data_IF_473702718809
#
_entry.id   IF_473702718809
#
_cell.length_a   1.000
_cell.length_b   1.000
_cell.length_c   1.000
_cell.angle_alpha   90.00
_cell.angle_beta   90.00
_cell.angle_gamma   90.00
#
_symmetry.space_group_name_H-M   'P 1'
#
loop_
_entity.id
_entity.type
_entity.pdbx_description
1 polymer ?
#
# COMPACT_ATOMS: atom_id res chain seq x y z
N UNK A 1 -30.24 13.16 17.98
CA UNK A 1 -29.45 14.36 17.22
C UNK A 1 -27.86 14.45 18.57
N UNK A 2 -26.99 14.13 17.94
CA UNK A 2 -26.50 14.77 16.37
C UNK A 2 -25.18 13.98 16.99
N UNK A 3 -23.88 12.95 16.30
CA UNK A 3 -22.91 13.62 15.65
C UNK A 3 -21.65 13.81 16.67
N UNK A 4 -21.14 12.74 17.02
CA UNK A 4 -20.07 12.90 17.73
C UNK A 4 -19.18 11.83 18.05
N UNK A 5 -19.38 10.93 17.25
CA UNK A 5 -18.25 9.68 16.94
C UNK A 5 -17.75 9.97 15.73
N UNK A 6 -17.12 10.71 15.47
CA UNK A 6 -16.24 11.25 14.37
C UNK A 6 -15.14 12.03 14.68
N UNK A 7 -14.55 11.96 15.40
CA UNK A 7 -13.42 11.34 15.68
C UNK A 7 -12.44 10.49 16.53
N UNK A 8 -12.58 9.70 15.63
CA UNK A 8 -11.48 8.34 15.59
C UNK A 8 -10.25 9.21 15.01
N UNK A 9 -9.70 10.40 15.53
CA UNK A 9 -8.73 11.04 15.07
C UNK A 9 -8.09 11.02 16.92
N UNK A 10 -7.60 9.72 16.85
CA UNK A 10 -6.99 9.67 18.20
C UNK A 10 -5.45 10.05 17.84
N UNK A 11 -4.81 9.55 16.59
CA UNK A 11 -3.60 9.76 16.40
C UNK A 11 -3.38 10.27 14.71
N UNK A 12 -2.94 11.76 14.56
CA UNK A 12 -2.84 12.05 13.36
C UNK A 12 -2.02 10.45 12.61
N UNK A 13 -0.88 10.26 13.38
CA UNK A 13 -0.14 9.19 12.65
C UNK A 13 -0.91 8.03 11.99
N UNK A 14 -1.56 7.68 12.72
CA UNK A 14 -2.94 6.23 12.41
C UNK A 14 -4.08 6.69 11.53
N UNK A 15 -4.41 7.45 11.38
CA UNK A 15 -5.09 8.29 10.09
C UNK A 15 -3.99 8.03 8.72
N UNK A 16 -2.71 9.18 8.72
CA UNK A 16 -1.87 8.62 7.99
C UNK A 16 -1.70 7.32 7.81
N UNK A 17 -1.35 6.75 8.24
CA UNK A 17 -0.99 5.17 8.12
C UNK A 17 -1.96 4.41 7.00
N UNK A 18 -3.09 4.90 7.90
CA UNK A 18 -4.47 3.90 7.33
C UNK A 18 -4.97 4.96 6.26
N UNK A 19 -4.69 6.11 5.75
CA UNK A 19 -5.06 6.74 4.57
C UNK A 19 -4.19 6.21 3.29
N UNK A 20 -2.63 5.95 3.55
CA UNK A 20 -1.53 5.11 3.17
C UNK A 20 -2.12 3.60 2.57
N UNK A 21 -2.23 3.09 3.40
CA UNK A 21 -2.62 1.55 3.04
C UNK A 21 -3.96 1.89 2.23
N UNK A 22 -4.75 2.39 2.52
CA UNK A 22 -6.34 2.96 1.58
C UNK A 22 -5.64 2.81 0.00
N UNK A 23 -4.84 3.96 -0.10
CA UNK A 23 -3.85 4.56 -1.51
C UNK A 23 -3.65 3.62 -2.00
N UNK A 24 -2.42 2.79 -1.48
CA UNK A 24 -1.98 1.59 -2.15
C UNK A 24 -2.64 0.23 -2.33
N UNK A 25 -4.11 0.28 -1.82
CA UNK A 25 -4.62 -0.75 -2.26
C UNK A 25 -6.00 -0.28 -3.06
N UNK A 26 -6.15 1.17 -3.31
CA UNK A 26 -6.64 1.87 -4.92
C UNK A 26 -5.76 1.34 -5.93
N UNK A 27 -4.22 1.75 -5.47
CA UNK A 27 -3.92 1.77 -6.46
C UNK A 27 -3.22 -0.06 -7.18
N UNK A 28 -3.01 -0.58 -6.42
CA UNK A 28 -3.27 -2.05 -6.92
C UNK A 28 -4.68 -2.17 -7.67
N UNK A 29 -5.61 -2.04 -7.32
CA UNK A 29 -6.90 -2.29 -8.08
C UNK A 29 -6.55 -1.76 -9.43
N UNK A 30 -6.31 -0.29 -9.61
CA UNK A 30 -6.48 0.67 -10.82
C UNK A 30 -5.67 -0.15 -11.66
N UNK A 31 -4.24 -1.22 -11.13
CA UNK A 31 -3.46 -2.25 -12.18
C UNK A 31 -4.07 -3.38 -12.15
N UNK A 32 -5.42 -3.84 -11.80
CA UNK A 32 -6.06 -5.10 -11.74
C UNK A 32 -4.88 -6.18 -10.75
N UNK A 33 -4.24 -5.92 -10.35
CA UNK A 33 -3.92 -6.75 -9.36
C UNK A 33 -4.70 -7.19 -8.04
N UNK A 34 -4.29 -8.38 -7.35
CA UNK A 34 -4.88 -8.75 -6.24
C UNK A 34 -4.31 -7.77 -4.93
N UNK A 35 -4.59 -6.93 -4.43
CA UNK A 35 -4.48 -6.09 -3.32
C UNK A 35 -3.72 -6.85 -2.20
N UNK A 36 -4.23 -7.85 -1.91
CA UNK A 36 -3.43 -9.02 -0.60
C UNK A 36 -1.80 -9.55 -1.16
N UNK A 37 -2.07 -10.25 -2.38
CA UNK A 37 -0.50 -10.22 -2.96
C UNK A 37 0.58 -8.94 -3.04
N UNK A 38 -0.11 -7.82 -3.53
CA UNK A 38 0.61 -6.82 -3.74
C UNK A 38 1.34 -6.23 -2.38
N UNK A 39 0.77 -6.15 -0.89
CA UNK A 39 0.86 -5.68 0.08
C UNK A 39 1.57 -6.90 0.46
N UNK A 40 1.44 -8.21 0.43
CA UNK A 40 2.48 -8.83 1.00
C UNK A 40 4.10 -8.85 0.26
N UNK A 41 3.68 -8.77 -0.52
CA UNK A 41 5.64 -8.46 -1.84
C UNK A 41 5.88 -7.10 -0.78
N UNK A 42 4.93 -6.10 -1.19
CA UNK A 42 5.61 -4.50 -0.49
C UNK A 42 6.49 -4.82 0.37
N UNK A 43 5.96 -5.50 1.75
CA UNK A 43 5.71 -5.19 2.87
C UNK A 43 7.30 -6.38 3.39
N UNK A 44 7.54 -7.60 1.97
CA UNK A 44 8.43 -8.34 2.18
C UNK A 44 9.51 -7.21 1.80
N UNK A 45 9.39 -6.79 0.48
CA UNK A 45 10.36 -5.83 -0.20
C UNK A 45 10.81 -5.09 0.27
N UNK A 46 10.07 -4.24 1.52
CA UNK A 46 9.88 -2.42 1.61
C UNK A 46 11.47 -2.95 2.67
N UNK A 47 11.80 -3.60 3.67
CA UNK A 47 13.13 -4.00 4.85
C UNK A 47 14.30 -3.56 3.84
N UNK A 48 14.03 -4.60 2.59
CA UNK A 48 15.05 -4.46 1.15
C UNK A 48 15.43 -3.70 0.24
N UNK A 49 14.51 -2.63 0.06
CA UNK A 49 15.03 -1.34 -0.12
C UNK A 49 15.72 -0.20 0.14
N UNK A 50 16.54 -0.13 -0.14
CA UNK A 50 17.60 0.77 0.48
C UNK A 50 17.74 2.17 -0.53
N UNK A 51 17.13 1.96 -1.58
CA UNK A 51 17.60 3.02 -2.59
C UNK A 51 16.03 3.37 -3.32
N UNK A 52 16.12 4.78 -4.18
CA UNK A 52 14.86 5.10 -4.52
C UNK A 52 14.46 4.04 -5.67
N UNK A 53 15.23 3.63 -6.82
CA UNK A 53 15.18 2.89 -7.40
C UNK A 53 14.23 1.33 -7.45
N UNK A 54 14.88 1.16 -5.65
CA UNK A 54 14.15 -0.63 -5.26
C UNK A 54 12.92 0.20 -5.01
N UNK A 55 12.58 1.13 -4.57
CA UNK A 55 11.22 1.53 -4.21
C UNK A 55 10.09 1.84 -5.29
N UNK A 56 10.60 2.25 -6.61
CA UNK A 56 10.11 1.91 -7.97
C UNK A 56 9.94 0.62 -8.77
N UNK A 57 10.67 -0.38 -8.14
CA UNK A 57 10.49 -2.05 -8.39
C UNK A 57 9.59 -2.00 -7.99
N UNK A 58 8.99 -1.71 -6.39
CA UNK A 58 7.50 -1.80 -5.20
C UNK A 58 6.93 -1.56 -6.13
N UNK A 59 6.82 -0.81 -7.43
CA UNK A 59 5.45 -0.16 -7.57
C UNK A 59 4.85 -1.10 -8.36
N UNK A 60 2.96 -0.98 -7.93
CA UNK A 60 2.22 -2.14 -8.29
C UNK A 60 2.73 -2.53 -9.50
N UNK A 61 2.55 -1.33 -10.73
CA UNK A 61 3.07 -2.26 -12.74
C UNK A 61 4.72 -3.42 -12.49
N UNK A 62 5.27 -3.27 -11.52
CA UNK A 62 6.24 -3.90 -11.56
C UNK A 62 6.27 -5.43 -10.89
N UNK A 63 5.56 -4.97 -10.14
CA UNK A 63 5.27 -6.45 -8.87
C UNK A 63 4.36 -7.25 -9.70
N UNK A 64 3.42 -6.63 -10.25
CA UNK A 64 2.28 -7.66 -11.42
C UNK A 64 3.09 -8.07 -12.30
N UNK A 65 4.28 -7.89 -13.40
CA UNK A 65 5.50 -8.22 -14.09
C UNK A 65 6.52 -9.93 -13.24
N UNK A 66 7.15 -9.11 -12.24
CA UNK A 66 7.60 -9.86 -11.40
C UNK A 66 6.93 -11.22 -11.03
N UNK A 67 5.90 -11.18 -10.52
CA UNK A 67 4.69 -12.43 -10.31
C UNK A 67 4.48 -12.87 -11.52
N UNK A 68 4.72 -12.82 -12.47
CA UNK A 68 3.87 -13.39 -14.22
C UNK A 68 5.32 -14.23 -14.29
N UNK A 69 6.28 -13.68 -13.92
CA UNK A 69 7.75 -14.56 -14.10
C UNK A 69 8.19 -15.65 -13.24
N UNK A 70 7.62 -15.94 -12.47
CA UNK A 70 7.65 -17.12 -11.69
C UNK A 70 6.97 -18.39 -12.07
#
# INVERSE_FOLDING_TARGET
MGRKNWLFSGSPRGADASSTIYSLIETAKANNLNPSDYLYELFEKLPHAQCRADLEELMPWNIADNAKIK
#
